data_IF_533146235546
#
_entry.id   IF_533146235546
#
_cell.length_a   1.000
_cell.length_b   1.000
_cell.length_c   1.000
_cell.angle_alpha   90.00
_cell.angle_beta   90.00
_cell.angle_gamma   90.00
#
_symmetry.space_group_name_H-M   'P 1'
#
loop_
_entity.id
_entity.type
_entity.pdbx_description
1 polymer ?
#
# COMPACT_ATOMS: atom_id res chain seq x y z
N UNK A 1 23.73 -2.48 4.52
CA UNK A 1 22.70 -3.79 4.27
C UNK A 1 22.15 -3.47 5.81
N UNK A 2 20.37 -3.45 5.04
CA UNK A 2 19.64 -3.03 6.44
C UNK A 2 18.54 -4.38 6.54
N UNK A 3 18.19 -4.14 7.57
CA UNK A 3 17.03 -5.21 7.96
C UNK A 3 15.90 -4.68 7.83
N UNK A 4 14.73 -5.65 7.63
CA UNK A 4 13.66 -5.34 6.67
C UNK A 4 12.27 -5.52 8.07
N UNK A 5 11.69 -4.56 7.98
CA UNK A 5 10.48 -4.95 8.55
C UNK A 5 9.29 -5.22 7.58
N UNK A 6 8.53 -6.42 7.61
CA UNK A 6 7.49 -6.17 6.58
C UNK A 6 6.29 -6.59 6.83
N UNK A 7 5.42 -6.36 6.49
CA UNK A 7 3.88 -5.94 6.58
C UNK A 7 3.29 -7.59 6.83
N UNK A 8 2.55 -7.73 7.45
CA UNK A 8 2.45 -9.50 7.63
C UNK A 8 1.92 -10.43 6.26
N UNK A 9 2.24 -11.53 6.15
CA UNK A 9 1.55 -12.33 4.80
C UNK A 9 -0.06 -11.71 5.09
N UNK A 10 -0.88 -11.60 4.25
CA UNK A 10 -2.21 -11.52 3.25
C UNK A 10 -2.49 -10.27 3.37
N UNK A 11 -1.38 -9.40 3.62
CA UNK A 11 -1.40 -7.98 2.72
C UNK A 11 -0.92 -7.64 1.50
N UNK A 12 -1.70 -6.87 0.59
CA UNK A 12 -1.19 -7.15 -0.68
C UNK A 12 0.64 -6.42 -1.25
N UNK A 13 0.53 -5.47 -0.45
CA UNK A 13 2.29 -5.12 -0.80
C UNK A 13 3.13 -6.33 0.05
N UNK A 14 2.72 -7.29 0.48
CA UNK A 14 3.44 -8.53 1.24
C UNK A 14 3.82 -9.51 -0.06
N UNK A 15 2.18 -9.65 -0.81
CA UNK A 15 2.25 -10.88 -1.57
C UNK A 15 3.24 -10.12 -3.10
N UNK A 16 2.67 -8.81 -3.24
CA UNK A 16 3.75 -8.42 -3.93
C UNK A 16 5.42 -8.45 -3.72
N UNK A 17 5.96 -7.81 -2.56
CA UNK A 17 6.97 -8.20 -2.66
C UNK A 17 7.85 -9.33 -2.78
N UNK A 18 6.65 -10.86 -2.14
CA UNK A 18 7.52 -11.91 -1.62
C UNK A 18 7.64 -12.79 -3.30
N UNK A 19 6.89 -12.37 -4.12
CA UNK A 19 6.55 -12.55 -5.95
C UNK A 19 7.84 -12.17 -6.08
N UNK A 20 8.21 -11.09 -5.88
CA UNK A 20 9.26 -10.21 -6.95
C UNK A 20 10.98 -10.91 -6.18
N UNK A 21 11.12 -11.15 -4.66
CA UNK A 21 12.31 -11.80 -4.09
C UNK A 21 12.22 -13.03 -4.45
N UNK A 22 11.10 -13.55 -4.76
CA UNK A 22 11.30 -15.33 -5.39
C UNK A 22 11.69 -15.18 -6.54
N UNK A 23 11.04 -14.75 -7.46
CA UNK A 23 11.89 -14.24 -9.19
C UNK A 23 12.76 -14.03 -9.18
N UNK A 24 13.62 -12.84 -8.44
CA UNK A 24 15.03 -12.75 -7.97
C UNK A 24 16.19 -13.37 -7.32
N UNK A 25 15.57 -14.37 -6.96
CA UNK A 25 16.20 -15.12 -6.11
C UNK A 25 17.16 -14.50 -4.49
N UNK A 26 16.74 -13.68 -4.51
CA UNK A 26 17.39 -12.65 -3.54
C UNK A 26 17.13 -13.44 -1.99
N UNK A 27 17.87 -12.91 -1.30
CA UNK A 27 18.20 -13.32 -0.01
C UNK A 27 17.95 -12.21 1.07
N UNK A 28 17.02 -11.80 1.64
CA UNK A 28 16.87 -10.68 2.56
C UNK A 28 17.22 -10.88 3.71
N UNK A 29 17.40 -10.11 5.02
CA UNK A 29 16.75 -10.00 6.51
C UNK A 29 15.99 -9.45 6.54
N UNK A 30 15.04 -10.92 6.94
CA UNK A 30 13.59 -9.91 7.76
C UNK A 30 13.89 -10.06 8.99
N UNK A 31 13.87 -8.63 9.66
CA UNK A 31 13.87 -8.67 11.28
C UNK A 31 12.86 -8.69 12.31
N UNK A 32 11.71 -8.34 11.22
CA UNK A 32 10.47 -8.25 11.90
C UNK A 32 8.98 -8.46 11.20
N UNK A 33 8.20 -8.91 11.45
CA UNK A 33 7.09 -8.58 10.72
C UNK A 33 5.60 -8.18 11.35
N UNK A 34 5.13 -7.25 11.09
CA UNK A 34 3.98 -6.64 11.72
C UNK A 34 2.48 -6.33 11.14
N UNK A 35 1.19 -6.81 11.54
CA UNK A 35 0.50 -6.58 10.77
C UNK A 35 -0.52 -4.73 10.82
N UNK A 36 0.09 -3.85 11.44
CA UNK A 36 -0.34 -2.81 11.44
C UNK A 36 0.93 -1.87 10.98
N UNK A 37 0.27 -1.20 9.94
CA UNK A 37 1.14 0.18 8.92
C UNK A 37 1.44 1.03 10.29
N UNK A 38 1.26 1.54 10.87
CA UNK A 38 1.43 2.44 11.80
C UNK A 38 2.11 2.45 12.74
N UNK A 39 2.37 1.19 13.09
CA UNK A 39 3.45 0.51 14.13
C UNK A 39 4.71 0.08 13.15
N UNK A 40 4.55 -0.13 12.16
CA UNK A 40 5.88 -0.19 11.06
C UNK A 40 6.26 1.17 10.75
N UNK A 41 5.43 2.35 10.65
CA UNK A 41 6.50 3.74 10.45
C UNK A 41 6.67 4.04 11.29
N UNK A 42 6.22 3.68 12.76
CA UNK A 42 7.00 4.09 13.81
C UNK A 42 7.87 3.70 14.21
N UNK A 43 8.50 2.39 13.71
CA UNK A 43 9.26 1.71 13.96
C UNK A 43 10.69 2.15 13.13
N UNK A 44 10.13 2.18 11.57
CA UNK A 44 11.12 3.23 10.48
C UNK A 44 11.57 4.46 11.46
N UNK A 45 10.55 5.23 11.79
CA UNK A 45 11.09 6.32 12.33
C UNK A 45 12.37 6.59 13.65
N UNK A 46 12.58 5.25 13.67
CA UNK A 46 13.15 5.57 15.43
C UNK A 46 14.53 4.23 15.32
N UNK A 47 14.32 3.86 14.12
CA UNK A 47 15.55 2.72 13.52
C UNK A 47 16.30 2.78 11.99
N UNK A 48 16.94 2.17 11.41
CA UNK A 48 17.33 2.21 10.38
C UNK A 48 17.10 0.79 9.43
N UNK A 49 15.77 0.62 9.55
CA UNK A 49 14.69 -0.42 9.26
C UNK A 49 14.07 -0.05 8.11
N UNK A 50 14.01 -0.68 6.98
CA UNK A 50 13.16 -0.32 5.54
C UNK A 50 12.27 -1.77 5.46
N UNK A 51 11.18 -0.83 4.95
CA UNK A 51 9.91 -2.01 4.62
C UNK A 51 9.53 -1.61 3.14
N UNK A 52 8.22 -2.83 3.06
CA UNK A 52 8.11 -2.40 1.53
C UNK A 52 6.64 -1.72 1.72
N UNK A 53 5.91 -0.88 1.83
CA UNK A 53 4.28 -0.43 1.61
C UNK A 53 4.32 -0.03 0.16
N UNK A 54 2.22 0.27 -0.13
CA UNK A 54 2.04 0.77 -1.24
C UNK A 54 2.33 2.18 -0.68
N UNK A 55 2.69 2.98 -1.68
CA UNK A 55 3.19 4.76 -1.88
C UNK A 55 2.23 5.53 -1.27
N UNK A 56 1.09 5.63 -1.29
CA UNK A 56 -0.56 5.95 -0.48
C UNK A 56 -0.69 5.90 0.62
N UNK A 57 0.40 4.88 1.33
CA UNK A 57 0.60 5.12 3.00
C UNK A 57 1.45 5.98 3.62
N UNK A 58 2.45 6.55 2.61
CA UNK A 58 3.33 7.55 2.71
C UNK A 58 3.14 8.59 2.61
N UNK A 59 2.22 8.98 1.83
CA UNK A 59 1.66 10.34 1.79
C UNK A 59 1.82 11.45 2.63
N UNK A 60 1.28 11.00 3.96
CA UNK A 60 1.22 11.93 4.72
C UNK A 60 2.31 11.56 6.40
N UNK A 61 3.28 11.09 5.74
CA UNK A 61 4.36 10.75 7.00
C UNK A 61 5.19 11.19 6.48
N UNK A 62 5.51 12.79 7.39
CA UNK A 62 7.19 12.79 7.30
C UNK A 62 7.93 12.66 7.83
N UNK A 63 10.06 12.69 7.21
CA UNK A 63 10.80 12.25 7.87
C UNK A 63 11.11 10.78 6.97
N UNK A 64 10.01 10.41 6.42
CA UNK A 64 10.39 9.18 5.47
C UNK A 64 10.31 9.08 4.45
N UNK A 65 11.39 8.70 3.52
CA UNK A 65 11.79 8.91 2.15
C UNK A 65 11.70 7.30 1.65
N UNK A 66 10.85 7.74 0.71
CA UNK A 66 10.15 6.76 -0.46
C UNK A 66 11.12 6.84 -1.59
N UNK A 67 11.78 5.59 -1.77
CA UNK A 67 12.45 4.62 -3.21
C UNK A 67 11.39 3.78 -3.83
N UNK A 68 11.21 4.15 -5.09
CA UNK A 68 10.03 3.61 -6.04
C UNK A 68 10.54 2.21 -6.70
N UNK A 69 10.06 1.03 -6.23
CA UNK A 69 10.51 -0.30 -7.17
C UNK A 69 10.06 0.14 -8.88
N UNK A 70 10.89 -0.21 -9.55
CA UNK A 70 10.55 -0.14 -10.98
C UNK A 70 10.65 -1.41 -11.78
N UNK A 71 8.69 -2.06 -11.08
CA UNK A 71 8.66 -3.27 -11.84
C UNK A 71 7.02 -3.62 -11.71
N UNK A 72 6.79 -3.97 -13.17
CA UNK A 72 5.05 -3.33 -13.63
C UNK A 72 4.09 -4.28 -12.49
N UNK A 73 4.92 -5.52 -12.02
CA UNK A 73 4.00 -6.02 -10.71
C UNK A 73 3.92 -5.92 -9.98
N UNK A 74 4.70 -4.12 -8.97
CA UNK A 74 4.33 -3.21 -8.25
C UNK A 74 3.45 -2.23 -8.35
N UNK A 75 2.31 -2.01 -9.41
CA UNK A 75 1.64 -1.35 -9.82
C UNK A 75 0.23 -2.20 -9.26
N UNK A 76 -0.75 -1.39 -8.00
CA UNK A 76 -2.10 -1.82 -7.95
C UNK A 76 -2.85 -1.06 -8.26
N UNK A 77 -4.17 -1.87 -8.78
CA UNK A 77 -4.91 -1.46 -9.00
C UNK A 77 -6.45 -1.95 -7.68
N UNK A 78 -7.38 -0.61 -8.11
CA UNK A 78 -8.47 -0.47 -6.43
C UNK A 78 -9.38 -0.73 -7.71
N UNK A 79 -10.17 -1.69 -7.06
CA UNK A 79 -11.40 -2.45 -8.06
C UNK A 79 -12.74 -1.97 -7.10
N UNK A 80 -13.90 -1.79 -7.55
CA UNK A 80 -15.31 -1.87 -7.09
C UNK A 80 -15.97 -3.03 -7.11
N UNK A 81 -16.73 -3.72 -6.33
CA UNK A 81 -16.86 -5.56 -6.46
C UNK A 81 -18.56 -4.97 -5.95
N UNK A 82 -19.75 -4.80 -6.71
CA UNK A 82 -20.57 -5.22 -6.08
C UNK A 82 -21.77 -6.27 -7.24
N UNK A 83 -22.99 -6.01 -6.60
CA UNK A 83 -23.97 -7.49 -7.52
C UNK A 83 -24.78 -6.65 -8.65
N UNK A 84 -24.58 -7.17 -9.45
CA UNK A 84 -24.47 -6.88 -10.73
C UNK A 84 -26.39 -6.59 -10.87
N UNK A 85 -27.08 -7.20 -10.49
CA UNK A 85 -28.51 -7.45 -10.88
C UNK A 85 -29.46 -7.20 -8.80
N UNK A 86 -28.54 -6.19 -8.26
CA UNK A 86 -29.36 -5.62 -6.94
C UNK A 86 -29.80 -4.13 -7.02
N UNK A 87 -30.53 -3.42 -6.32
CA UNK A 87 -30.57 -2.44 -6.36
C UNK A 87 -29.87 -1.64 -5.50
N UNK A 88 -29.36 -0.46 -6.45
CA UNK A 88 -28.01 0.32 -5.67
C UNK A 88 -28.61 1.54 -5.12
N UNK A 89 -28.77 1.58 -4.08
CA UNK A 89 -29.03 3.16 -2.95
C UNK A 89 -28.28 4.03 -3.90
N UNK A 90 -28.99 5.60 -3.60
CA UNK A 90 -28.56 6.77 -4.93
C UNK A 90 -26.71 6.63 -4.27
N UNK A 91 -26.65 6.79 -2.47
CA UNK A 91 -25.47 7.42 -1.97
C UNK A 91 -24.42 5.96 -2.34
N UNK A 92 -24.80 4.89 -2.75
CA UNK A 92 -23.64 4.37 -3.74
C UNK A 92 -23.65 4.54 -4.78
N UNK A 93 -24.12 5.06 -6.13
CA UNK A 93 -24.49 5.56 -7.06
C UNK A 93 -23.21 6.95 -7.00
N UNK A 94 -23.39 7.56 -6.53
CA UNK A 94 -22.88 8.98 -5.98
C UNK A 94 -21.25 8.49 -5.59
N UNK A 95 -20.87 7.74 -4.88
CA UNK A 95 -19.48 6.95 -4.53
C UNK A 95 -18.56 6.78 -5.20
N UNK A 96 -19.74 5.59 -6.49
CA UNK A 96 -19.15 5.40 -7.54
C UNK A 96 -18.42 6.79 -8.31
N UNK A 97 -19.49 7.22 -8.66
CA UNK A 97 -19.41 8.56 -9.35
C UNK A 97 -17.85 9.58 -9.04
N UNK A 98 -17.64 9.79 -7.69
CA UNK A 98 -16.86 10.16 -6.68
C UNK A 98 -15.35 9.53 -7.35
N UNK A 99 -15.78 8.41 -7.26
CA UNK A 99 -14.59 7.72 -7.22
C UNK A 99 -14.06 7.25 -9.04
N UNK A 100 -15.06 7.88 -9.71
CA UNK A 100 -14.28 7.73 -10.83
C UNK A 100 -14.26 9.36 -11.32
N UNK A 101 -14.23 10.32 -10.61
CA UNK A 101 -13.76 11.57 -11.13
C UNK A 101 -12.47 12.21 -10.38
N UNK A 102 -11.79 11.91 -10.86
CA UNK A 102 -10.00 12.27 -11.08
C UNK A 102 -9.64 13.73 -9.98
N UNK A 103 -10.75 14.91 -9.87
CA UNK A 103 -10.62 15.75 -9.21
C UNK A 103 -10.70 15.88 -7.89
N UNK A 104 -12.24 15.36 -7.50
CA UNK A 104 -12.08 14.39 -6.57
C UNK A 104 -11.30 13.42 -5.60
N UNK A 105 -10.64 12.92 -6.19
CA UNK A 105 -9.55 11.75 -5.60
C UNK A 105 -8.66 12.40 -5.67
N UNK A 106 -8.28 13.68 -6.10
CA UNK A 106 -6.99 14.57 -5.83
C UNK A 106 -7.48 15.44 -4.50
N UNK A 107 -8.63 15.86 -4.67
CA UNK A 107 -8.97 16.81 -3.39
C UNK A 107 -9.01 15.79 -2.09
N UNK A 108 -9.52 14.61 -2.06
CA UNK A 108 -8.91 13.30 -1.13
C UNK A 108 -7.55 13.23 -0.28
N UNK A 109 -7.40 13.10 -1.10
CA UNK A 109 -5.76 13.42 -1.30
C UNK A 109 -5.06 13.98 -0.25
N UNK A 110 -5.98 15.37 -0.16
CA UNK A 110 -5.07 16.71 1.02
C UNK A 110 -5.87 16.37 2.28
N UNK A 111 -6.95 15.47 2.41
CA UNK A 111 -7.52 15.14 3.31
C UNK A 111 -7.09 13.80 4.65
N UNK A 112 -6.37 13.03 3.63
CA UNK A 112 -5.76 11.10 4.05
C UNK A 112 -4.28 12.10 4.41
#
# INVERSE_FOLDING_TARGET
EYDLVLPSIGLQARSTFDSIIAERNLNLKVAMEANEVNTILNLLRRSNYVTVLSETVILEHNGLVTIEIDDAECNMEGCLHFCANRYRKRSTEEFIRLLSDTKALRRSRLWL
#
